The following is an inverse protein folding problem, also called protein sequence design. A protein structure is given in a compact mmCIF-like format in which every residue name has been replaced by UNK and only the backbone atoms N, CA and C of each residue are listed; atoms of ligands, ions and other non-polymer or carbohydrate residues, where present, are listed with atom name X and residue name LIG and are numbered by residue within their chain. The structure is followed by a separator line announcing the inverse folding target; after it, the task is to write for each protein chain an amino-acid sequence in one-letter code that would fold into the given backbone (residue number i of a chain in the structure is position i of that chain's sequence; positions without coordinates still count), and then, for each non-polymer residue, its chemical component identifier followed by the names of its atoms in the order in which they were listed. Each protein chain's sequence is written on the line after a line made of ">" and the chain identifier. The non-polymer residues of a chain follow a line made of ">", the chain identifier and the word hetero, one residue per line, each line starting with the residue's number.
data_IF_325447541096
#
_entry.id   IF_325447541096
#
_cell.length_a   1.000
_cell.length_b   1.000
_cell.length_c   1.000
_cell.angle_alpha   90.00
_cell.angle_beta   90.00
_cell.angle_gamma   90.00
#
_symmetry.space_group_name_H-M   'P 1'
#
loop_
_entity.id
_entity.type
_entity.pdbx_description
1 polymer ?
#
# COMPACT_ATOMS: atom_id res chain seq x y z
N UNK A 1 6.57 -32.02 -49.78
CA UNK A 1 7.19 -32.66 -48.08
C UNK A 1 8.11 -32.45 -47.68
N UNK A 2 7.76 -31.34 -46.36
CA UNK A 2 8.44 -30.27 -45.33
C UNK A 2 7.99 -30.96 -44.33
N UNK A 3 8.97 -31.47 -43.65
CA UNK A 3 8.88 -32.31 -42.06
C UNK A 3 8.84 -30.69 -41.23
N UNK A 4 7.67 -30.64 -40.52
CA UNK A 4 7.83 -29.54 -39.44
C UNK A 4 8.35 -30.62 -38.36
N UNK A 5 9.19 -29.78 -37.69
CA UNK A 5 10.25 -29.69 -37.05
C UNK A 5 9.66 -29.17 -35.66
N UNK A 6 8.90 -30.68 -35.25
CA UNK A 6 8.71 -29.80 -33.24
C UNK A 6 9.65 -29.54 -32.45
N UNK A 7 10.15 -28.05 -32.14
CA UNK A 7 11.00 -28.12 -31.05
C UNK A 7 10.50 -28.14 -29.38
N UNK A 8 10.63 -29.35 -29.30
CA UNK A 8 10.65 -29.89 -27.89
C UNK A 8 11.33 -28.61 -26.65
N UNK A 9 10.38 -27.79 -26.22
CA UNK A 9 11.01 -26.95 -25.09
C UNK A 9 10.90 -27.80 -24.13
N UNK A 10 12.29 -28.27 -24.01
CA UNK A 10 12.22 -29.39 -22.43
C UNK A 10 12.77 -28.29 -21.10
N UNK A 11 12.12 -28.02 -20.34
CA UNK A 11 12.26 -27.22 -19.41
C UNK A 11 13.15 -28.58 -18.05
N UNK A 12 14.29 -28.12 -18.26
CA UNK A 12 15.15 -28.63 -17.13
C UNK A 12 14.42 -28.07 -15.78
N UNK A 13 13.63 -28.40 -14.98
CA UNK A 13 13.44 -28.31 -13.51
C UNK A 13 14.62 -28.52 -12.36
N UNK A 14 15.49 -28.67 -13.06
CA UNK A 14 16.28 -29.86 -11.88
C UNK A 14 17.69 -28.58 -11.76
N UNK A 15 17.90 -27.60 -12.40
CA UNK A 15 18.82 -26.50 -12.37
C UNK A 15 18.11 -25.55 -12.04
N UNK A 16 16.52 -24.77 -11.84
CA UNK A 16 16.12 -24.21 -11.01
C UNK A 16 15.70 -24.44 -9.79
N UNK A 17 15.92 -25.32 -9.11
CA UNK A 17 15.60 -25.77 -8.30
C UNK A 17 16.88 -25.58 -7.24
N UNK A 18 17.67 -26.29 -7.90
CA UNK A 18 19.59 -25.87 -7.07
C UNK A 18 19.99 -24.24 -6.77
N UNK A 19 19.30 -23.40 -8.06
CA UNK A 19 19.06 -22.33 -8.20
C UNK A 19 18.64 -21.48 -7.16
N UNK A 20 16.73 -22.01 -6.47
CA UNK A 20 16.11 -21.92 -5.56
C UNK A 20 16.99 -21.93 -4.13
N UNK A 21 17.52 -22.85 -4.16
CA UNK A 21 18.28 -23.23 -2.74
C UNK A 21 19.10 -22.31 -2.72
N UNK A 22 20.16 -22.13 -3.55
CA UNK A 22 21.24 -21.07 -2.83
C UNK A 22 20.70 -19.13 -3.07
N UNK A 23 19.32 -19.38 -3.20
CA UNK A 23 19.30 -17.41 -3.21
C UNK A 23 17.96 -17.77 -2.54
N UNK A 24 17.61 -18.07 -1.93
CA UNK A 24 16.57 -18.55 -0.74
C UNK A 24 16.34 -17.43 -0.04
N UNK A 25 17.15 -16.35 0.25
CA UNK A 25 16.55 -14.79 0.61
C UNK A 25 16.37 -14.00 -0.07
N UNK A 26 16.94 -14.31 -1.22
CA UNK A 26 16.28 -13.08 -2.62
C UNK A 26 14.87 -13.25 -3.35
N UNK A 27 14.83 -14.71 -3.18
CA UNK A 27 13.57 -15.46 -3.28
C UNK A 27 12.46 -14.93 -2.46
N UNK A 28 12.79 -14.57 -0.97
CA UNK A 28 11.98 -14.40 -0.11
C UNK A 28 11.45 -12.84 -0.25
N UNK A 29 12.76 -12.30 -1.14
CA UNK A 29 12.17 -10.96 -0.88
C UNK A 29 11.98 -10.42 -2.59
N UNK A 30 11.62 -11.02 -2.99
CA UNK A 30 11.31 -11.06 -4.69
C UNK A 30 9.73 -11.07 -4.51
N UNK A 31 9.34 -12.52 -3.52
CA UNK A 31 8.07 -13.07 -3.15
C UNK A 31 7.82 -12.00 -1.96
N UNK A 32 7.64 -11.37 -1.68
CA UNK A 32 7.59 -10.82 -0.45
C UNK A 32 6.91 -9.25 -1.05
N UNK A 33 7.63 -8.58 -1.99
CA UNK A 33 7.69 -7.09 -3.00
C UNK A 33 6.60 -7.95 -4.37
N UNK A 34 6.79 -9.13 -4.79
CA UNK A 34 5.20 -9.27 -5.36
C UNK A 34 3.86 -9.06 -4.42
N UNK A 35 3.79 -9.84 -3.13
CA UNK A 35 2.56 -9.93 -2.27
C UNK A 35 2.70 -8.06 -2.27
N UNK A 36 3.17 -7.51 -1.72
CA UNK A 36 3.29 -5.86 -1.53
C UNK A 36 2.65 -5.54 -3.09
N UNK A 37 3.12 -5.35 -4.17
CA UNK A 37 2.27 -5.13 -5.61
C UNK A 37 0.94 -5.31 -5.84
N UNK A 38 0.94 -6.56 -5.61
CA UNK A 38 -0.48 -7.16 -5.59
C UNK A 38 -1.67 -7.00 -4.45
N UNK A 39 -0.79 -6.71 -3.42
CA UNK A 39 -1.73 -5.92 -2.22
C UNK A 39 -1.95 -4.29 -2.80
N UNK A 40 -1.22 -3.47 -3.16
CA UNK A 40 -1.79 -2.43 -3.46
C UNK A 40 -2.51 -2.50 -5.17
N UNK A 41 -2.66 -3.40 -6.27
CA UNK A 41 -3.12 -3.30 -7.04
C UNK A 41 -4.27 -3.43 -7.01
N UNK A 42 -5.06 -4.23 -5.75
CA UNK A 42 -5.81 -4.65 -5.59
C UNK A 42 -6.87 -3.38 -5.27
N UNK A 43 -6.33 -2.81 -3.63
CA UNK A 43 -6.16 -1.50 -3.53
C UNK A 43 -6.19 0.13 -4.15
N UNK A 44 -5.64 -0.28 -5.29
CA UNK A 44 -5.93 0.91 -6.11
C UNK A 44 -7.16 0.91 -7.28
N UNK A 45 -8.02 -0.76 -6.96
CA UNK A 45 -9.44 -0.12 -7.95
C UNK A 45 -10.22 0.61 -7.96
N UNK A 46 -10.08 1.36 -6.74
CA UNK A 46 -10.95 2.36 -6.50
C UNK A 46 -10.22 4.05 -6.91
N UNK A 47 -9.10 3.83 -7.44
CA UNK A 47 -8.92 5.07 -7.01
C UNK A 47 -9.42 6.02 -8.20
N UNK A 48 -9.99 5.44 -9.43
CA UNK A 48 -10.19 6.30 -10.11
C UNK A 48 -11.46 6.66 -10.12
N UNK A 49 -12.65 6.42 -8.64
CA UNK A 49 -13.84 6.78 -8.56
C UNK A 49 -13.56 8.67 -7.93
N UNK A 50 -14.54 9.24 -8.56
CA UNK A 50 -14.70 10.90 -8.61
C UNK A 50 -15.05 11.18 -6.97
N UNK A 51 -15.17 11.29 -6.07
CA UNK A 51 -14.88 11.19 -5.28
C UNK A 51 -14.56 10.53 -3.75
N UNK A 52 -14.48 10.54 -2.99
CA UNK A 52 -13.78 9.91 -1.53
C UNK A 52 -14.80 8.79 -1.01
N UNK A 53 -14.41 7.95 -1.12
CA UNK A 53 -15.69 6.71 -0.64
C UNK A 53 -15.98 6.96 1.12
N UNK A 54 -17.37 7.22 1.01
CA UNK A 54 -17.90 7.10 2.44
C UNK A 54 -17.15 9.04 2.91
N UNK A 55 -18.33 9.16 4.25
CA UNK A 55 -18.26 10.64 5.17
C UNK A 55 -16.76 10.38 5.91
N UNK A 56 -16.14 9.64 6.35
CA UNK A 56 -15.11 10.02 7.14
C UNK A 56 -14.24 10.56 6.49
N UNK A 57 -13.72 10.10 5.44
CA UNK A 57 -12.20 10.77 4.59
C UNK A 57 -12.63 12.00 3.70
N UNK A 58 -13.77 12.75 4.14
CA UNK A 58 -13.88 14.16 3.63
C UNK A 58 -13.55 14.81 4.95
N UNK A 59 -13.79 14.62 6.10
CA UNK A 59 -13.56 15.21 7.38
C UNK A 59 -11.87 14.76 7.47
N UNK A 60 -11.33 13.78 7.28
CA UNK A 60 -9.92 13.85 7.35
C UNK A 60 -8.98 14.51 5.96
N UNK A 61 -9.78 14.51 5.07
CA UNK A 61 -9.67 15.42 4.45
C UNK A 61 -9.30 17.02 4.38
N UNK A 62 -10.41 17.59 5.57
CA UNK A 62 -10.63 18.45 5.68
C UNK A 62 -8.85 18.86 6.84
N UNK A 63 -8.59 18.28 7.19
CA UNK A 63 -7.74 18.05 8.48
C UNK A 63 -6.68 18.17 7.83
N UNK A 64 -6.41 17.13 7.20
CA UNK A 64 -5.49 17.26 6.19
C UNK A 64 -4.81 18.63 5.85
N UNK A 65 -6.24 19.12 4.76
CA UNK A 65 -5.33 20.14 4.07
C UNK A 65 -5.38 21.46 5.26
N UNK A 66 -5.91 21.32 6.10
CA UNK A 66 -5.03 22.50 6.90
C UNK A 66 -4.05 22.35 7.80
N UNK A 67 -3.66 21.30 7.92
CA UNK A 67 -1.85 20.90 8.05
C UNK A 67 -1.36 21.20 7.00
N UNK A 68 -1.68 21.60 5.63
CA UNK A 68 -1.02 21.44 4.43
C UNK A 68 -0.62 23.01 4.15
N UNK A 69 -1.96 23.65 4.54
CA UNK A 69 -1.93 25.21 4.53
C UNK A 69 -1.14 26.29 5.53
N UNK A 70 -1.32 25.18 6.44
CA UNK A 70 -0.68 25.79 8.20
C UNK A 70 -1.92 26.51 8.70
N UNK A 71 -3.18 26.48 8.60
CA UNK A 71 -4.15 27.13 9.78
C UNK A 71 -4.38 26.88 10.79
N UNK A 72 -4.72 27.55 11.74
CA UNK A 72 -4.26 27.40 13.31
C UNK A 72 -5.38 26.16 13.89
N UNK A 73 -5.87 25.35 12.59
CA UNK A 73 -6.36 23.83 13.50
C UNK A 73 -7.65 24.06 14.21
N UNK A 74 -8.17 25.24 14.07
CA UNK A 74 -10.23 25.55 14.63
C UNK A 74 -10.76 25.20 13.27
N UNK A 75 -11.58 24.43 13.65
CA UNK A 75 -13.00 24.06 12.73
C UNK A 75 -14.44 24.57 13.40
N UNK A 76 -14.89 25.51 12.80
CA UNK A 76 -16.07 26.58 12.69
C UNK A 76 -17.58 25.79 12.13
N UNK A 77 -17.35 24.66 11.21
CA UNK A 77 -18.18 23.95 10.58
C UNK A 77 -18.69 22.82 11.34
N UNK A 78 -17.94 22.12 12.41
CA UNK A 78 -18.43 21.55 12.91
C UNK A 78 -19.18 21.62 14.38
N UNK A 79 -19.88 21.52 14.49
CA UNK A 79 -20.98 21.25 15.51
C UNK A 79 -21.39 22.71 15.99
N UNK A 80 -21.94 23.15 14.80
CA UNK A 80 -22.42 24.83 14.86
C UNK A 80 -23.09 24.68 16.38
N UNK A 81 -23.15 26.18 17.36
CA UNK A 81 -22.45 27.37 17.21
C UNK A 81 -21.30 27.05 17.56
N UNK A 82 -20.64 25.92 18.52
CA UNK A 82 -19.58 26.09 19.19
C UNK A 82 -18.51 25.41 18.28
N UNK A 83 -17.01 26.53 18.13
CA UNK A 83 -16.12 26.07 17.30
C UNK A 83 -15.32 25.01 18.00
N UNK A 84 -14.34 23.84 17.40
CA UNK A 84 -14.07 22.69 17.63
C UNK A 84 -12.23 22.53 17.14
N UNK A 85 -11.67 22.56 17.73
CA UNK A 85 -9.82 22.26 17.22
C UNK A 85 -10.27 20.84 16.58
N UNK A 86 -9.41 20.57 15.53
CA UNK A 86 -9.25 19.28 14.88
C UNK A 86 -8.06 18.63 16.04
N UNK A 87 -8.49 17.58 16.13
CA UNK A 87 -7.84 16.56 17.01
C UNK A 87 -6.32 16.22 16.58
N UNK A 88 -5.34 17.06 16.56
CA UNK A 88 -4.16 16.37 15.83
C UNK A 88 -3.51 15.17 16.01
N UNK A 89 -4.15 14.16 15.31
CA UNK A 89 -3.48 13.12 15.04
C UNK A 89 -2.08 12.08 14.07
N UNK A 90 -2.09 11.46 14.49
CA UNK A 90 -0.84 10.60 13.22
C UNK A 90 -1.38 10.90 11.90
N UNK A 91 -2.31 10.45 11.32
CA UNK A 91 -2.55 9.88 10.49
C UNK A 91 -2.98 11.37 9.09
N UNK A 92 -3.76 12.57 9.90
CA UNK A 92 -3.50 13.62 9.66
C UNK A 92 -2.01 14.22 8.55
N UNK A 93 -1.38 14.39 9.39
CA UNK A 93 0.24 14.85 9.89
C UNK A 93 0.83 13.42 8.66
N UNK A 94 0.70 12.23 8.95
CA UNK A 94 1.72 11.73 8.15
C UNK A 94 1.33 11.67 6.34
N UNK A 95 0.00 11.73 6.53
CA UNK A 95 -1.00 12.47 5.29
C UNK A 95 -0.50 13.61 4.89
N UNK A 96 -0.45 15.06 5.41
CA UNK A 96 0.18 15.85 5.21
C UNK A 96 1.65 16.03 4.51
N UNK A 97 2.65 14.97 5.29
CA UNK A 97 4.12 15.32 5.03
C UNK A 97 4.08 14.51 3.70
N UNK A 98 3.67 13.13 3.91
CA UNK A 98 3.49 12.56 2.79
C UNK A 98 3.02 13.01 1.40
N UNK A 99 1.87 13.70 1.52
CA UNK A 99 1.42 14.68 0.59
C UNK A 99 2.48 16.05 -0.19
N UNK A 100 3.14 16.32 0.82
CA UNK A 100 4.60 17.17 0.39
C UNK A 100 5.21 17.04 -0.57
N UNK A 101 5.70 15.39 0.30
CA UNK A 101 6.89 14.82 -0.52
C UNK A 101 5.76 14.51 -2.20
N UNK A 102 5.09 13.93 -2.34
CA UNK A 102 4.48 13.11 -3.40
C UNK A 102 4.54 14.38 -4.18
N UNK A 103 3.98 15.91 -3.89
CA UNK A 103 3.35 16.96 -4.74
C UNK A 103 4.69 17.67 -5.54
N UNK A 104 5.75 17.56 -4.47
CA UNK A 104 7.21 17.77 -4.52
C UNK A 104 8.15 17.11 -5.77
N UNK A 105 7.55 15.84 -6.22
CA UNK A 105 7.97 15.06 -7.35
C UNK A 105 7.53 15.01 -8.16
N UNK A 106 5.86 14.48 -8.44
CA UNK A 106 5.26 14.63 -9.16
C UNK A 106 4.01 15.69 -9.56
N UNK A 107 3.59 16.88 -8.52
CA UNK A 107 2.79 17.54 -9.00
C UNK A 107 1.27 17.16 -8.50
N UNK A 108 1.40 16.01 -8.25
CA UNK A 108 -0.62 15.63 -7.94
C UNK A 108 -1.04 16.26 -7.00
N UNK A 109 -1.97 16.33 -7.79
CA UNK A 109 -3.48 16.93 -6.93
C UNK A 109 -3.88 16.44 -5.65
N UNK A 110 -3.86 17.27 -4.50
CA UNK A 110 -3.81 17.06 -2.95
C UNK A 110 -4.75 15.69 -2.42
N UNK A 111 -6.43 16.13 -3.60
CA UNK A 111 -7.59 15.37 -3.53
C UNK A 111 -7.43 14.12 -4.17
N UNK A 112 -6.67 14.09 -5.17
CA UNK A 112 -6.00 12.59 -5.98
C UNK A 112 -5.36 11.58 -4.99
N UNK A 113 -4.58 12.41 -3.95
CA UNK A 113 -3.59 12.13 -3.47
C UNK A 113 -3.76 11.07 -2.06
N UNK A 114 -5.46 11.41 -1.95
CA UNK A 114 -5.98 10.62 -0.92
C UNK A 114 -6.55 9.57 -1.00
N UNK A 115 -6.36 9.04 -2.36
CA UNK A 115 -6.93 7.67 -2.29
C UNK A 115 -6.25 6.91 -2.54
N UNK A 116 -4.60 7.81 -3.41
CA UNK A 116 -3.65 6.78 -2.80
C UNK A 116 -2.82 6.38 -1.25
N UNK A 117 -2.79 7.32 -0.68
CA UNK A 117 -2.07 7.44 0.80
C UNK A 117 -3.18 5.97 1.48
N UNK A 118 -4.10 5.91 1.36
CA UNK A 118 -4.35 4.61 2.27
C UNK A 118 -4.10 3.44 1.51
N UNK A 119 -4.22 3.17 0.62
CA UNK A 119 -3.71 2.35 0.06
C UNK A 119 -2.37 1.51 -0.02
N UNK A 120 -1.46 2.55 -0.01
CA UNK A 120 0.39 2.60 -0.17
C UNK A 120 0.47 2.22 1.72
N UNK A 121 -0.47 2.72 2.56
CA UNK A 121 0.00 2.19 3.95
C UNK A 121 -0.88 1.52 4.43
N UNK A 122 -1.89 0.96 3.61
CA UNK A 122 -2.30 -0.80 3.74
C UNK A 122 -1.55 -1.21 3.68
N UNK A 123 -1.35 -1.59 2.26
CA UNK A 123 -0.17 -2.19 1.21
C UNK A 123 1.10 -2.32 1.97
N UNK A 124 1.62 -1.49 2.55
CA UNK A 124 2.67 -1.41 3.49
C UNK A 124 2.83 -2.43 4.90
N UNK A 125 1.61 -2.35 5.42
CA UNK A 125 1.34 -3.69 5.95
C UNK A 125 1.85 -5.09 6.35
N UNK A 126 2.04 -5.21 4.79
CA UNK A 126 2.42 -6.57 4.64
C UNK A 126 4.14 -6.73 4.60
N UNK A 127 4.56 -5.75 5.03
CA UNK A 127 6.10 -6.04 5.81
C UNK A 127 6.13 -6.06 7.63
N UNK A 128 5.55 -5.59 8.47
CA UNK A 128 5.14 -6.08 9.64
C UNK A 128 4.62 -7.36 9.89
N UNK A 129 3.46 -7.41 8.95
CA UNK A 129 2.61 -8.85 9.02
C UNK A 129 3.94 -9.73 8.77
N UNK A 130 4.80 -9.62 7.72
CA UNK A 130 5.70 -10.78 7.38
C UNK A 130 6.81 -10.41 8.41
N UNK A 131 7.31 -10.08 8.87
CA UNK A 131 8.80 -10.14 10.26
C UNK A 131 8.22 -10.79 11.72
N UNK A 132 6.62 -10.46 11.80
CA UNK A 132 5.83 -11.24 12.92
C UNK A 132 6.09 -12.59 12.62
N UNK A 133 5.46 -13.23 11.63
CA UNK A 133 5.30 -14.26 10.88
C UNK A 133 6.56 -15.00 10.55
N UNK A 134 7.27 -14.24 10.87
CA UNK A 134 8.66 -15.02 10.26
C UNK A 134 9.69 -14.86 11.71
N UNK A 135 9.08 -14.32 12.73
CA UNK A 135 9.77 -14.31 14.01
C UNK A 135 8.99 -15.47 15.20
N UNK A 136 8.21 -15.14 14.50
CA UNK A 136 7.02 -16.56 15.42
C UNK A 136 7.54 -18.24 15.01
N UNK A 137 7.72 -18.18 13.71
CA UNK A 137 8.47 -19.26 13.58
C UNK A 137 8.95 -19.59 12.25
N UNK A 138 8.84 -19.05 10.73
CA UNK A 138 10.10 -19.57 9.96
C UNK A 138 9.55 -17.91 8.66
N UNK A 139 10.80 -18.29 7.90
CA UNK A 139 10.68 -17.51 6.28
C UNK A 139 8.86 -17.25 5.89
N UNK A 140 8.96 -18.89 6.00
CA UNK A 140 7.64 -19.54 4.86
C UNK A 140 6.70 -19.13 5.74
N UNK A 141 6.29 -18.99 7.17
CA UNK A 141 5.00 -18.55 7.78
C UNK A 141 4.75 -17.26 7.81
N UNK A 142 6.30 -16.50 7.35
CA UNK A 142 6.47 -15.31 7.19
C UNK A 142 5.76 -14.85 5.77
N UNK A 143 6.04 -15.59 4.63
CA UNK A 143 5.34 -15.04 3.47
C UNK A 143 3.86 -15.56 3.41
N UNK A 144 3.54 -16.06 4.21
CA UNK A 144 2.04 -16.63 4.09
C UNK A 144 1.53 -15.66 5.52
N UNK A 145 1.73 -15.54 5.94
CA UNK A 145 1.16 -14.04 6.62
C UNK A 145 1.12 -12.44 5.83
N UNK A 146 2.27 -12.49 5.01
CA UNK A 146 2.04 -11.19 4.53
C UNK A 146 1.27 -11.63 3.82
N UNK A 147 0.80 -12.49 2.66
CA UNK A 147 0.03 -12.78 1.59
C UNK A 147 -1.34 -13.15 1.92
N UNK A 148 -1.75 -13.12 3.32
CA UNK A 148 -2.89 -13.50 3.71
C UNK A 148 -3.55 -12.09 4.33
N UNK A 149 -2.32 -11.05 5.00
CA UNK A 149 -2.89 -10.14 5.52
C UNK A 149 -2.89 -9.30 4.12
N UNK A 150 -2.63 -9.49 3.28
CA UNK A 150 -2.27 -8.46 1.73
C UNK A 150 -3.43 -8.42 1.28
N UNK A 151 -4.36 -10.04 1.49
CA UNK A 151 -5.36 -9.96 0.34
C UNK A 151 -6.47 -10.28 1.12
N UNK A 152 -6.66 -10.14 2.14
CA UNK A 152 -7.64 -10.54 3.12
C UNK A 152 -8.92 -9.80 2.58
N UNK A 153 -10.12 -9.72 2.59
CA UNK A 153 -11.10 -8.82 2.04
C UNK A 153 -11.70 -8.19 3.45
N UNK A 154 -11.64 -7.38 3.98
CA UNK A 154 -12.29 -6.44 5.21
C UNK A 154 -13.22 -5.75 4.84
#
# INVERSE_FOLDING_TARGET
>A
MAKDENVEISFDFSKTFKILIKHKTAISLLILIGIFYLSLFVRLATVDEPYLLAADPHYWYRMTKNIVEGDAGIDYLRTYPEPHSFVHSFLPYSAAYSYKLANALTGIEFYRFLFWFPAIIAALSVFPAFFIGKELYSNKAGLFTAFFIGLTPS
#
